data_IF_599514101200
#
_entry.id   IF_599514101200
#
_cell.length_a   1.000
_cell.length_b   1.000
_cell.length_c   1.000
_cell.angle_alpha   90.00
_cell.angle_beta   90.00
_cell.angle_gamma   90.00
#
_symmetry.space_group_name_H-M   'P 1'
#
loop_
_entity.id
_entity.type
_entity.pdbx_description
1 polymer ?
#
# COMPACT_ATOMS: atom_id res chain seq x y z
N UNK A 1 -13.97 68.90 -16.13
CA UNK A 1 -14.97 68.06 -16.04
C UNK A 1 -14.12 67.09 -15.14
N UNK A 2 -15.13 67.15 -13.91
CA UNK A 2 -14.52 65.77 -12.92
C UNK A 2 -14.70 64.17 -13.35
N UNK A 3 -14.13 63.34 -13.15
CA UNK A 3 -14.11 61.99 -12.07
C UNK A 3 -12.84 61.57 -11.85
N UNK A 4 -12.62 61.88 -10.48
CA UNK A 4 -11.61 60.72 -9.80
C UNK A 4 -12.33 59.00 -10.09
N UNK A 5 -10.94 58.25 -9.41
CA UNK A 5 -11.14 56.93 -9.47
C UNK A 5 -10.02 56.18 -8.54
N UNK A 6 -10.00 56.27 -7.58
CA UNK A 6 -9.22 55.57 -6.27
C UNK A 6 -8.83 54.58 -6.46
N UNK A 7 -7.44 54.06 -6.48
CA UNK A 7 -6.72 52.43 -5.92
C UNK A 7 -7.25 52.10 -4.84
N UNK A 8 -8.47 51.28 -4.84
CA UNK A 8 -8.79 50.78 -3.62
C UNK A 8 -8.14 49.12 -3.05
N UNK A 9 -7.44 49.63 -1.95
CA UNK A 9 -7.05 48.23 -1.14
C UNK A 9 -7.25 46.91 -1.40
N UNK A 10 -6.76 46.28 -1.90
CA UNK A 10 -7.07 44.78 -1.43
C UNK A 10 -5.98 44.33 -0.11
N UNK A 11 -6.18 43.65 0.90
CA UNK A 11 -5.67 43.09 1.55
C UNK A 11 -6.33 41.49 1.72
N UNK A 12 -5.13 40.39 1.27
CA UNK A 12 -5.85 38.83 1.56
C UNK A 12 -5.12 38.22 2.09
N UNK A 13 -4.98 38.13 3.78
CA UNK A 13 -4.50 36.99 3.89
C UNK A 13 -5.00 35.41 3.98
N UNK A 14 -5.30 35.11 2.94
CA UNK A 14 -5.33 33.67 2.57
C UNK A 14 -4.34 32.79 3.14
N UNK A 15 -4.49 32.12 3.99
CA UNK A 15 -4.09 31.25 4.68
C UNK A 15 -3.66 30.05 4.08
N UNK A 16 -2.20 30.02 3.98
CA UNK A 16 -1.34 28.50 3.37
C UNK A 16 -2.06 27.43 3.97
N UNK A 17 -2.84 26.52 3.17
CA UNK A 17 -3.32 24.99 3.97
C UNK A 17 -2.10 24.67 3.85
N UNK A 18 -1.21 24.84 5.33
CA UNK A 18 -0.15 23.53 5.76
C UNK A 18 -0.20 22.04 5.60
N UNK A 19 0.10 21.78 4.27
CA UNK A 19 -0.30 20.21 3.44
C UNK A 19 0.51 19.27 4.34
N UNK A 20 -0.60 19.14 5.19
CA UNK A 20 0.47 17.91 6.10
C UNK A 20 1.25 16.87 5.30
N UNK A 21 2.14 16.77 6.16
CA UNK A 21 3.55 15.92 6.03
C UNK A 21 2.57 14.48 4.80
N UNK A 22 3.61 14.61 3.65
CA UNK A 22 2.90 13.55 2.89
C UNK A 22 3.26 12.14 3.39
N UNK A 23 2.76 11.63 4.06
CA UNK A 23 3.05 10.16 4.76
C UNK A 23 3.22 8.90 3.80
N UNK A 24 4.60 9.31 3.26
CA UNK A 24 4.87 8.01 2.15
C UNK A 24 5.21 7.17 3.09
N UNK A 25 4.40 5.94 3.75
CA UNK A 25 4.52 5.02 4.48
C UNK A 25 4.72 4.52 2.90
N UNK A 26 6.24 4.33 2.32
CA UNK A 26 6.75 3.65 1.57
C UNK A 26 7.07 2.50 2.44
N UNK A 27 5.97 1.35 2.18
CA UNK A 27 6.54 0.14 3.42
C UNK A 27 7.38 -0.13 3.51
N UNK A 28 8.63 -0.55 3.74
CA UNK A 28 9.24 -0.76 3.79
C UNK A 28 9.10 -2.29 4.05
N UNK A 29 9.05 -3.31 3.20
CA UNK A 29 9.53 -4.46 2.81
C UNK A 29 10.51 -4.72 3.43
N UNK A 30 10.68 -4.68 5.43
CA UNK A 30 12.16 -5.13 5.59
C UNK A 30 11.77 -6.41 4.89
N UNK A 31 12.98 -6.44 3.88
CA UNK A 31 13.63 -8.14 4.04
C UNK A 31 14.00 -8.86 5.55
N UNK A 32 12.87 -9.83 5.57
CA UNK A 32 12.91 -10.34 7.30
C UNK A 32 14.10 -11.20 6.43
N UNK A 33 15.03 -11.11 6.21
CA UNK A 33 16.11 -12.11 6.10
C UNK A 33 16.88 -13.48 7.33
N UNK A 34 15.61 -13.93 7.35
CA UNK A 34 15.45 -15.19 8.31
C UNK A 34 14.62 -16.14 7.77
N UNK A 35 15.13 -16.46 7.07
CA UNK A 35 14.58 -18.14 6.75
C UNK A 35 15.13 -18.94 5.96
N UNK A 36 16.24 -20.14 6.83
CA UNK A 36 17.27 -21.29 6.20
C UNK A 36 16.35 -21.95 5.16
N UNK A 37 15.64 -21.41 4.44
CA UNK A 37 14.89 -22.04 3.30
C UNK A 37 15.10 -21.37 2.11
N UNK A 38 14.94 -22.04 1.21
CA UNK A 38 14.69 -21.90 -0.37
C UNK A 38 13.68 -20.58 -0.54
N UNK A 39 13.22 -19.71 -0.60
CA UNK A 39 12.54 -18.13 -0.87
C UNK A 39 12.15 -19.00 -2.24
N UNK A 40 10.90 -18.27 -2.13
CA UNK A 40 10.23 -19.01 -3.14
C UNK A 40 9.27 -17.84 -3.01
N UNK A 41 9.19 -17.27 -4.78
CA UNK A 41 7.81 -16.51 -4.99
C UNK A 41 6.33 -16.85 -4.58
N UNK A 42 5.65 -15.94 -4.78
CA UNK A 42 4.32 -16.35 -4.40
C UNK A 42 3.73 -16.97 -6.14
N UNK A 43 4.20 -16.91 -7.10
CA UNK A 43 3.99 -17.03 -8.27
C UNK A 43 4.22 -18.03 -8.60
N UNK A 44 5.22 -18.74 -8.16
CA UNK A 44 5.79 -19.95 -8.18
C UNK A 44 5.49 -21.20 -7.24
N UNK A 45 4.95 -20.55 -6.07
CA UNK A 45 4.31 -21.28 -4.99
C UNK A 45 2.92 -21.64 -5.75
N UNK A 46 2.07 -20.60 -5.87
CA UNK A 46 0.78 -20.53 -6.45
C UNK A 46 0.88 -21.15 -8.06
N UNK A 47 1.66 -21.66 -8.66
CA UNK A 47 1.61 -22.31 -10.04
C UNK A 47 0.87 -22.07 -11.06
N UNK A 48 0.45 -20.35 -11.49
CA UNK A 48 -0.63 -19.75 -12.45
C UNK A 48 -2.29 -19.52 -11.68
N UNK A 49 -2.35 -20.52 -9.83
CA UNK A 49 -3.72 -20.48 -9.56
C UNK A 49 -4.00 -19.85 -8.80
N UNK A 50 -5.28 -18.96 -8.56
CA UNK A 50 -5.21 -18.39 -7.00
C UNK A 50 -5.47 -19.05 -5.66
N UNK A 51 -4.82 -20.27 -5.76
CA UNK A 51 -5.02 -21.26 -4.35
C UNK A 51 -4.52 -22.47 -4.95
N UNK A 52 -3.99 -22.97 -3.71
CA UNK A 52 -3.02 -24.49 -4.24
C UNK A 52 -3.48 -25.33 -2.20
N UNK A 53 -3.27 -26.71 -2.43
CA UNK A 53 -3.83 -27.40 -1.50
C UNK A 53 -2.42 -27.91 -0.99
N UNK A 54 -2.05 -28.09 0.22
CA UNK A 54 -0.91 -28.49 0.84
C UNK A 54 -1.37 -30.31 1.73
N UNK A 55 -0.76 -30.71 1.70
CA UNK A 55 -0.95 -31.70 2.51
C UNK A 55 0.73 -31.69 3.43
N UNK A 56 -0.12 -31.42 4.86
CA UNK A 56 0.55 -31.19 5.97
C UNK A 56 0.18 -31.88 7.07
N UNK A 57 1.77 -32.76 7.86
CA UNK A 57 0.95 -33.11 8.80
C UNK A 57 -0.57 -34.56 8.77
N UNK A 58 -0.34 -34.91 7.78
CA UNK A 58 -1.88 -35.89 7.37
C UNK A 58 -3.51 -35.04 6.91
N UNK A 59 -3.53 -33.91 7.30
CA UNK A 59 -4.30 -32.67 7.04
C UNK A 59 -4.00 -31.78 5.28
N UNK A 60 -5.19 -31.42 5.14
CA UNK A 60 -4.60 -30.80 4.03
C UNK A 60 -5.28 -29.33 4.17
N UNK A 61 -4.40 -28.43 3.88
CA UNK A 61 -4.40 -26.82 3.75
C UNK A 61 -4.42 -26.21 2.43
N UNK A 62 -4.94 -25.31 2.57
CA UNK A 62 -5.09 -24.52 1.29
C UNK A 62 -4.34 -22.88 1.26
N UNK A 63 -3.40 -22.90 0.39
CA UNK A 63 -2.54 -21.59 0.34
C UNK A 63 -3.21 -20.93 -0.38
N UNK A 64 -3.71 -19.51 -0.51
CA UNK A 64 -4.78 -18.59 -1.22
C UNK A 64 -4.13 -17.06 -1.61
N UNK A 65 -3.93 -16.74 -2.65
CA UNK A 65 -3.78 -15.26 -2.63
C UNK A 65 -5.03 -14.27 -2.39
N UNK A 66 -5.06 -13.16 -2.03
CA UNK A 66 -6.23 -12.46 -1.61
C UNK A 66 -6.05 -11.15 -2.50
N UNK A 67 -7.21 -10.55 -2.48
CA UNK A 67 -7.29 -9.39 -3.61
C UNK A 67 -6.52 -7.97 -2.91
N UNK A 68 -5.56 -8.12 -1.40
CA UNK A 68 -5.48 -7.73 -0.74
C UNK A 68 -3.44 -7.60 -0.79
N UNK A 69 -2.85 -8.68 -1.69
CA UNK A 69 -1.85 -8.58 -1.85
C UNK A 69 -1.26 -9.82 -0.85
N UNK A 70 -2.09 -10.44 0.29
CA UNK A 70 -1.12 -11.32 0.94
C UNK A 70 -1.61 -12.70 0.78
N UNK A 71 -1.10 -13.86 0.67
CA UNK A 71 -1.50 -15.32 1.04
C UNK A 71 -2.31 -15.73 2.45
N UNK A 72 -2.90 -16.12 2.36
CA UNK A 72 -3.78 -16.98 3.98
C UNK A 72 -3.61 -18.32 3.73
N UNK A 73 -3.38 -18.81 4.85
CA UNK A 73 -3.01 -20.22 4.66
C UNK A 73 -4.91 -20.63 5.62
N UNK A 74 -5.22 -21.47 5.04
CA UNK A 74 -6.68 -22.27 6.07
C UNK A 74 -6.73 -23.89 5.92
N UNK A 75 -6.70 -24.18 7.26
CA UNK A 75 -6.95 -25.65 7.08
C UNK A 75 -8.00 -26.29 6.79
#
# INVERSE_FOLDING_TARGET
>A
MTASHTPARQTLPAMEPRRTLSASRAQTAKSASHTTGRALTSDHLLQGTQCVNILHNGQTYQLRATRYGKLILTK
#
